data_IF_625765297214
#
_entry.id   IF_625765297214
#
_cell.length_a   1.000
_cell.length_b   1.000
_cell.length_c   1.000
_cell.angle_alpha   90.00
_cell.angle_beta   90.00
_cell.angle_gamma   90.00
#
_symmetry.space_group_name_H-M   'P 1'
#
loop_
_entity.id
_entity.type
_entity.pdbx_description
1 polymer ?
#
# COMPACT_ATOMS: atom_id res chain seq x y z
N UNK A 1 -27.39 -18.72 -9.88
CA UNK A 1 -27.15 -17.58 -8.72
C UNK A 1 -27.35 -17.44 -7.45
N UNK A 2 -28.22 -17.74 -6.96
CA UNK A 2 -28.49 -17.70 -5.45
C UNK A 2 -27.33 -18.23 -4.84
N UNK A 3 -26.98 -19.53 -5.41
CA UNK A 3 -25.31 -20.51 -4.34
C UNK A 3 -24.09 -19.76 -4.81
N UNK A 4 -23.86 -19.14 -6.33
CA UNK A 4 -22.79 -18.10 -6.17
C UNK A 4 -22.81 -17.16 -5.49
N UNK A 5 -23.80 -16.69 -4.93
CA UNK A 5 -23.85 -15.46 -4.03
C UNK A 5 -23.63 -15.73 -2.54
N UNK A 6 -24.20 -16.62 -2.15
CA UNK A 6 -23.62 -17.06 -1.38
C UNK A 6 -22.02 -17.59 -0.78
N UNK A 7 -21.81 -18.47 -2.12
CA UNK A 7 -20.34 -18.48 -2.09
C UNK A 7 -19.37 -17.52 -1.76
N UNK A 8 -19.98 -16.26 -2.81
CA UNK A 8 -18.99 -15.09 -2.92
C UNK A 8 -19.09 -14.02 -1.44
N UNK A 9 -20.33 -14.25 -0.64
CA UNK A 9 -20.48 -13.96 0.20
C UNK A 9 -19.45 -14.68 1.35
N UNK A 10 -19.74 -15.70 1.56
CA UNK A 10 -19.08 -16.90 2.05
C UNK A 10 -17.35 -16.70 2.45
N UNK A 11 -17.00 -16.90 1.01
CA UNK A 11 -15.29 -16.02 0.42
C UNK A 11 -14.98 -14.96 1.20
N UNK A 12 -15.79 -14.04 1.14
CA UNK A 12 -15.83 -12.26 1.70
C UNK A 12 -15.80 -12.35 3.24
N UNK A 13 -16.50 -13.25 3.84
CA UNK A 13 -16.25 -13.47 5.35
C UNK A 13 -15.36 -13.99 5.89
N UNK A 14 -14.85 -14.95 5.23
CA UNK A 14 -13.40 -15.50 5.35
C UNK A 14 -12.55 -15.03 4.88
N UNK A 15 -12.24 -14.07 3.91
CA UNK A 15 -10.77 -13.46 3.52
C UNK A 15 -11.26 -12.35 4.69
N UNK A 16 -12.20 -11.96 5.36
CA UNK A 16 -12.41 -10.63 6.72
C UNK A 16 -11.45 -11.16 7.56
N UNK A 17 -12.20 -12.24 8.00
CA UNK A 17 -11.61 -13.17 9.64
C UNK A 17 -10.27 -13.09 9.43
N UNK A 18 -9.78 -13.56 7.91
CA UNK A 18 -8.10 -14.16 8.01
C UNK A 18 -7.45 -12.55 7.86
N UNK A 19 -7.73 -11.47 7.28
CA UNK A 19 -7.70 -10.37 7.10
C UNK A 19 -7.66 -9.63 9.05
N UNK A 20 -8.36 -10.03 9.56
CA UNK A 20 -8.69 -9.65 10.96
C UNK A 20 -7.69 -10.43 11.99
N UNK A 21 -7.00 -11.48 12.04
CA UNK A 21 -6.23 -11.97 12.51
C UNK A 21 -4.97 -12.16 11.98
N UNK A 22 -4.12 -12.57 10.79
CA UNK A 22 -2.81 -11.36 10.12
C UNK A 22 -3.10 -9.89 10.89
N UNK A 23 -3.27 -9.13 10.62
CA UNK A 23 -3.98 -7.68 11.21
C UNK A 23 -3.68 -8.11 12.77
N UNK A 24 -3.95 -8.76 13.48
CA UNK A 24 -3.92 -8.71 14.91
C UNK A 24 -2.75 -9.67 15.31
N UNK A 25 -2.10 -10.16 14.57
CA UNK A 25 -1.13 -10.83 14.76
C UNK A 25 0.29 -9.56 14.47
N UNK A 26 0.03 -8.92 13.28
CA UNK A 26 1.05 -8.09 13.19
C UNK A 26 1.32 -6.57 13.72
N UNK A 27 -0.05 -6.13 14.51
CA UNK A 27 -0.41 -4.94 15.37
C UNK A 27 0.50 -5.94 16.46
N UNK A 28 0.56 -6.88 17.37
CA UNK A 28 1.22 -7.27 18.74
C UNK A 28 2.50 -7.18 18.53
N UNK A 29 3.37 -7.53 17.04
CA UNK A 29 4.80 -7.92 17.36
C UNK A 29 5.47 -6.25 17.48
N UNK A 30 5.25 -5.03 16.36
CA UNK A 30 5.82 -4.03 17.01
C UNK A 30 4.93 -3.19 18.50
N UNK A 31 4.03 -3.96 18.79
CA UNK A 31 3.50 -2.90 19.85
C UNK A 31 4.52 -3.49 21.17
N UNK A 32 4.98 -4.70 20.92
CA UNK A 32 5.57 -5.72 21.66
C UNK A 32 7.11 -5.08 21.80
N UNK A 33 7.52 -4.47 20.82
CA UNK A 33 9.10 -3.96 20.68
C UNK A 33 8.55 -2.33 21.13
N UNK A 34 7.72 -1.87 21.18
CA UNK A 34 7.40 -0.59 21.66
C UNK A 34 7.54 -0.30 23.42
N UNK A 35 6.67 -1.49 23.76
CA UNK A 35 6.41 -1.81 25.56
C UNK A 35 7.75 -2.01 25.77
N UNK A 36 8.39 -2.99 25.20
CA UNK A 36 9.84 -3.55 25.96
C UNK A 36 10.80 -2.54 25.68
N UNK A 37 11.04 -1.30 24.58
CA UNK A 37 11.41 -0.44 24.30
C UNK A 37 11.52 0.40 26.00
N UNK A 38 10.35 0.98 26.11
CA UNK A 38 9.90 1.54 26.95
C UNK A 38 10.17 1.18 28.35
N UNK A 39 10.31 -0.60 28.44
CA UNK A 39 10.37 -0.97 30.04
C UNK A 39 11.79 -1.04 30.10
N UNK A 40 13.04 -1.14 28.58
CA UNK A 40 14.60 -1.32 29.38
C UNK A 40 14.16 0.44 29.57
N UNK A 41 14.28 1.39 28.92
CA UNK A 41 14.29 2.58 29.37
C UNK A 41 14.28 3.63 30.55
N UNK A 42 12.72 2.49 31.36
CA UNK A 42 12.19 2.73 32.69
C UNK A 42 13.03 2.16 33.64
N UNK A 43 14.08 0.85 33.22
CA UNK A 43 14.13 0.07 34.51
C UNK A 43 15.81 0.50 34.85
N UNK A 44 16.58 0.20 33.13
CA UNK A 44 17.62 0.45 33.46
C UNK A 44 18.44 1.62 32.69
N UNK A 45 17.84 3.03 32.64
CA UNK A 45 17.82 4.41 32.06
C UNK A 45 18.97 4.96 32.88
N UNK A 46 19.33 4.44 33.79
CA UNK A 46 20.62 5.13 34.43
C UNK A 46 21.98 4.51 34.29
N UNK A 47 21.54 3.25 33.66
CA UNK A 47 23.02 2.25 33.42
C UNK A 47 22.63 2.47 31.58
N UNK A 48 21.73 3.03 30.68
CA UNK A 48 21.88 3.33 29.18
C UNK A 48 22.72 4.19 28.77
N UNK A 49 23.27 4.02 27.76
CA UNK A 49 23.81 4.72 27.38
C UNK A 49 23.25 6.22 26.47
N UNK A 50 23.50 7.33 26.17
CA UNK A 50 22.51 8.45 25.81
C UNK A 50 22.10 7.91 24.23
N UNK A 51 23.32 7.14 23.97
CA UNK A 51 23.28 6.51 22.11
C UNK A 51 22.31 5.07 22.07
N UNK A 52 22.39 4.37 22.69
CA UNK A 52 21.36 3.39 23.19
C UNK A 52 19.87 4.06 23.44
N UNK A 53 20.06 4.90 24.25
CA UNK A 53 18.64 5.21 24.67
C UNK A 53 18.05 5.86 23.44
N UNK A 54 18.89 6.77 22.63
CA UNK A 54 18.42 7.29 21.36
C UNK A 54 17.89 6.42 20.50
N UNK A 55 18.52 4.88 20.36
CA UNK A 55 18.21 4.04 19.20
C UNK A 55 16.99 3.58 19.84
N UNK A 56 16.47 2.99 20.86
CA UNK A 56 15.44 2.65 21.63
C UNK A 56 14.38 3.54 21.40
N UNK A 57 14.29 4.92 21.31
CA UNK A 57 13.82 6.06 21.05
C UNK A 57 12.88 5.92 19.20
N UNK A 58 14.22 5.94 18.78
CA UNK A 58 14.59 5.99 17.51
C UNK A 58 13.31 4.31 16.92
N UNK A 59 13.89 3.56 17.33
CA UNK A 59 13.22 2.22 16.78
C UNK A 59 11.70 2.18 17.16
N UNK A 60 11.48 2.44 18.72
CA UNK A 60 9.53 2.90 18.71
C UNK A 60 9.30 3.69 18.12
N UNK A 61 9.67 5.00 17.93
CA UNK A 61 8.78 5.85 16.95
C UNK A 61 8.90 5.04 15.70
N UNK A 62 9.28 4.40 15.04
CA UNK A 62 9.34 3.77 13.50
C UNK A 62 8.77 2.68 13.66
N UNK A 63 8.40 2.08 14.91
CA UNK A 63 7.47 0.69 15.10
C UNK A 63 6.15 1.31 15.43
N UNK A 64 5.61 2.83 15.76
CA UNK A 64 4.78 3.47 15.98
C UNK A 64 4.16 3.68 14.44
N UNK A 65 4.89 4.64 13.72
CA UNK A 65 4.72 5.17 12.47
C UNK A 65 4.29 3.81 11.10
N UNK A 66 4.75 2.93 11.67
CA UNK A 66 4.21 1.60 10.94
C UNK A 66 3.00 1.18 11.31
N UNK A 67 2.46 1.03 12.60
CA UNK A 67 0.99 0.75 13.18
C UNK A 67 0.17 1.71 12.74
N UNK A 68 0.47 2.44 12.47
CA UNK A 68 -0.34 3.87 11.81
C UNK A 68 -0.14 3.89 10.64
N UNK A 69 0.49 3.33 9.79
CA UNK A 69 0.08 2.55 8.31
C UNK A 69 -0.96 1.36 8.27
N UNK A 70 -0.68 1.06 9.24
CA UNK A 70 -1.42 -0.05 9.34
C UNK A 70 -2.86 0.02 9.68
N UNK A 71 -2.85 0.96 10.58
CA UNK A 71 -4.53 1.11 10.88
C UNK A 71 -5.43 2.02 9.54
N UNK A 72 -4.41 2.77 9.13
CA UNK A 72 -4.78 3.50 8.41
C UNK A 72 -5.49 2.54 6.70
N UNK A 73 -4.43 1.54 6.75
CA UNK A 73 -4.67 0.74 5.53
C UNK A 73 -6.04 -0.29 5.93
N UNK A 74 -5.95 -0.65 7.28
CA UNK A 74 -7.35 -1.59 7.34
C UNK A 74 -8.71 -0.83 7.67
N UNK A 75 -8.74 0.43 7.85
CA UNK A 75 -9.88 1.59 7.61
C UNK A 75 -10.44 2.26 6.29
N UNK A 76 -9.37 1.73 5.05
CA UNK A 76 -9.31 2.02 3.53
C UNK A 76 -10.13 0.65 3.67
N UNK A 77 -9.59 -0.61 3.71
CA UNK A 77 -10.62 -1.91 3.49
C UNK A 77 -11.52 -1.88 4.12
N UNK A 78 -12.17 -1.57 5.59
CA UNK A 78 -13.67 -0.72 6.26
C UNK A 78 -14.34 -0.39 5.48
N UNK A 79 -13.92 0.63 4.55
CA UNK A 79 -14.99 1.48 3.97
C UNK A 79 -15.42 0.98 2.52
N UNK A 80 -14.03 0.37 2.07
CA UNK A 80 -14.99 -0.72 0.68
C UNK A 80 -15.80 -1.85 1.25
N UNK A 81 -15.70 -2.56 2.49
CA UNK A 81 -16.89 -3.34 2.87
C UNK A 81 -18.40 -3.20 3.71
N UNK A 82 -18.25 -1.78 3.98
CA UNK A 82 -19.35 -0.98 3.81
C UNK A 82 -20.64 -0.16 2.99
N UNK A 83 -19.60 -0.39 1.98
CA UNK A 83 -20.84 0.22 0.76
C UNK A 83 -20.25 -0.95 -0.54
N UNK A 84 -22.07 -1.25 -0.95
CA UNK A 84 -22.09 -2.07 -2.03
C UNK A 84 -21.64 -0.86 -3.59
N UNK A 85 -21.26 0.14 -3.56
CA UNK A 85 -20.36 1.38 -4.37
C UNK A 85 -19.53 2.05 -3.73
N UNK A 86 -17.97 1.86 -4.45
CA UNK A 86 -17.04 2.77 -4.18
C UNK A 86 -18.05 4.01 -5.28
N UNK A 87 -17.95 5.48 -4.00
CA UNK A 87 -18.16 6.60 -4.76
C UNK A 87 -16.39 7.01 -5.57
N UNK A 88 -17.28 6.47 -7.12
CA UNK A 88 -16.32 7.09 -7.92
C UNK A 88 -17.11 8.70 -8.53
N UNK A 89 -16.33 9.70 -7.95
CA UNK A 89 -16.64 11.19 -9.02
C UNK A 89 -15.18 11.00 -10.37
N UNK A 90 -15.98 11.86 -11.02
CA UNK A 90 -14.68 12.27 -12.21
C UNK A 90 -13.83 13.36 -11.97
N UNK A 91 -12.60 13.17 -11.46
CA UNK A 91 -11.42 13.74 -10.94
C UNK A 91 -10.04 13.87 -11.85
N UNK A 92 -9.20 14.98 -11.77
CA UNK A 92 -8.10 14.46 -12.48
C UNK A 92 -6.76 14.11 -11.74
N UNK A 93 -6.22 13.33 -12.84
CA UNK A 93 -5.57 12.59 -12.71
C UNK A 93 -4.11 12.86 -12.18
N UNK A 94 -3.84 14.61 -12.49
CA UNK A 94 -3.08 15.05 -12.29
C UNK A 94 -2.80 15.70 -10.88
N UNK A 95 -4.18 15.97 -10.57
CA UNK A 95 -4.27 16.43 -9.38
C UNK A 95 -4.47 15.16 -7.73
N UNK A 96 -4.57 14.06 -8.19
CA UNK A 96 -4.43 13.24 -6.93
C UNK A 96 -2.84 12.87 -7.10
N UNK A 97 -2.09 12.71 -8.10
CA UNK A 97 -0.75 12.16 -7.98
C UNK A 97 0.35 13.86 -7.42
N UNK A 98 0.11 14.90 -7.51
CA UNK A 98 0.34 15.86 -6.79
C UNK A 98 0.08 15.71 -5.23
N UNK A 99 -1.14 15.58 -4.73
CA UNK A 99 -1.78 15.57 -3.57
C UNK A 99 -0.84 13.97 -2.58
N UNK A 100 -1.08 12.97 -3.05
CA UNK A 100 -0.05 11.76 -2.53
C UNK A 100 1.19 12.76 -2.60
N UNK A 101 2.08 13.05 -3.75
CA UNK A 101 3.46 13.33 -3.47
C UNK A 101 3.63 14.66 -2.59
N UNK A 102 2.46 15.37 -2.34
CA UNK A 102 2.67 16.62 -1.16
C UNK A 102 2.76 15.78 0.47
N UNK A 103 1.76 14.58 0.53
CA UNK A 103 1.49 14.32 1.99
C UNK A 103 2.85 12.96 1.40
N UNK A 104 3.08 12.42 0.62
CA UNK A 104 4.48 11.67 0.94
C UNK A 104 5.89 12.58 1.22
N UNK A 105 6.29 13.26 0.64
CA UNK A 105 7.45 14.36 1.06
C UNK A 105 7.50 15.02 2.26
N UNK A 106 6.40 15.07 3.00
CA UNK A 106 5.87 15.51 4.72
C UNK A 106 6.94 14.33 5.15
N UNK A 107 7.08 13.26 5.50
CA UNK A 107 7.77 12.06 5.96
C UNK A 107 8.79 11.72 5.62
N UNK A 108 8.61 12.07 4.17
CA UNK A 108 10.37 11.35 3.56
C UNK A 108 10.91 12.40 2.56
N UNK A 109 11.20 14.01 3.19
CA UNK A 109 11.39 15.13 2.61
C UNK A 109 12.63 15.05 2.18
N UNK A 110 13.65 13.97 2.14
CA UNK A 110 15.07 13.80 1.35
C UNK A 110 14.79 12.70 0.16
N UNK A 111 13.50 12.61 -0.27
CA UNK A 111 13.47 11.83 -0.90
C UNK A 111 12.52 12.56 -2.96
N UNK A 112 13.64 12.32 -3.52
CA UNK A 112 13.57 13.19 -4.80
C UNK A 112 12.07 12.52 -5.81
N UNK A 113 10.52 13.22 -5.49
CA UNK A 113 9.92 13.04 -6.12
C UNK A 113 9.65 13.81 -7.23
N UNK A 114 9.99 13.28 -8.92
CA UNK A 114 9.01 13.77 -9.87
C UNK A 114 7.63 13.13 -10.34
N UNK A 115 7.52 14.17 -11.07
CA UNK A 115 5.57 14.01 -11.66
C UNK A 115 5.45 14.01 -12.87
N UNK A 116 4.95 13.31 -14.24
CA UNK A 116 4.64 12.94 -15.52
C UNK A 116 3.55 12.90 -15.73
N UNK A 117 2.51 13.76 -15.93
CA UNK A 117 1.45 13.74 -16.70
C UNK A 117 0.91 14.10 -18.24
N UNK A 118 -0.17 13.57 -18.88
CA UNK A 118 -0.23 14.40 -20.18
C UNK A 118 -0.37 15.19 -20.13
N UNK A 119 -0.46 16.26 -21.23
CA UNK A 119 -0.67 17.63 -21.25
C UNK A 119 -1.93 17.58 -20.98
N UNK A 120 -3.02 17.06 -22.20
CA UNK A 120 -4.29 17.39 -21.38
C UNK A 120 -5.23 16.54 -20.13
N UNK A 121 -5.68 17.48 -19.45
CA UNK A 121 -6.31 16.71 -18.48
C UNK A 121 -7.27 15.79 -18.41
N UNK A 122 -6.62 14.82 -17.74
CA UNK A 122 -7.19 13.25 -17.88
C UNK A 122 -8.25 13.13 -16.51
N UNK A 123 -9.29 13.34 -17.30
CA UNK A 123 -10.62 12.86 -15.89
C UNK A 123 -10.85 11.48 -15.47
N UNK A 124 -10.69 10.53 -14.47
CA UNK A 124 -10.58 9.48 -14.00
C UNK A 124 -12.21 9.27 -13.12
N UNK A 125 -12.79 8.24 -13.29
CA UNK A 125 -13.91 7.75 -12.43
C UNK A 125 -13.21 7.38 -11.17
N UNK A 126 -12.83 7.93 -10.32
CA UNK A 126 -12.62 7.61 -9.12
C UNK A 126 -13.03 7.92 -7.57
N UNK A 127 -12.79 7.02 -6.70
CA UNK A 127 -12.50 8.06 -5.43
C UNK A 127 -11.46 8.30 -5.04
N UNK A 128 -10.82 9.47 -4.99
CA UNK A 128 -9.48 10.20 -4.58
C UNK A 128 -8.96 10.11 -3.57
N UNK A 129 -9.71 9.86 -2.29
CA UNK A 129 -9.23 9.16 -1.16
C UNK A 129 -8.35 7.86 -1.16
N UNK A 130 -9.04 7.09 -1.94
CA UNK A 130 -8.68 5.39 -2.01
C UNK A 130 -7.18 5.41 -3.13
N UNK A 131 -7.85 5.89 -3.76
CA UNK A 131 -6.37 6.24 -4.73
C UNK A 131 -5.41 6.96 -4.89
N UNK A 132 -5.61 7.73 -3.70
CA UNK A 132 -4.21 8.57 -3.09
C UNK A 132 -3.60 7.64 -2.17
N UNK A 133 -4.04 7.00 -1.40
CA UNK A 133 -3.73 6.14 -0.68
C UNK A 133 -2.73 4.80 -1.28
N UNK A 134 -3.55 4.38 -2.33
CA UNK A 134 -2.52 3.23 -3.46
C UNK A 134 -1.46 4.29 -3.63
N UNK A 135 -1.46 5.34 -3.93
CA UNK A 135 -0.24 5.72 -4.70
C UNK A 135 0.88 6.00 -3.39
N UNK A 136 0.28 6.48 -2.90
CA UNK A 136 1.01 6.62 -1.13
C UNK A 136 2.02 5.62 -0.66
N UNK A 137 0.99 4.33 -0.76
CA UNK A 137 1.51 3.05 -0.18
C UNK A 137 2.67 2.60 -1.24
N UNK A 138 2.34 3.12 -2.51
CA UNK A 138 3.64 2.59 -3.41
C UNK A 138 4.75 3.38 -3.24
N UNK A 139 4.53 4.22 -3.12
CA UNK A 139 6.05 5.50 -2.36
C UNK A 139 6.68 4.81 -1.24
N UNK A 140 5.38 4.62 -0.29
CA UNK A 140 6.48 4.02 0.96
C UNK A 140 7.18 2.65 0.37
N UNK A 141 6.48 2.03 -0.02
CA UNK A 141 7.00 0.44 0.17
C UNK A 141 8.54 0.75 -0.84
N UNK A 142 8.46 1.41 -2.17
CA UNK A 142 9.57 1.86 -2.53
C UNK A 142 10.92 2.51 -1.90
N UNK A 143 10.54 3.06 -0.67
CA UNK A 143 11.76 3.70 -0.01
C UNK A 143 11.72 2.65 1.08
N UNK A 144 11.10 1.81 1.91
CA UNK A 144 10.83 0.91 2.76
C UNK A 144 11.92 -0.27 2.57
N UNK A 145 11.65 -1.02 1.13
CA UNK A 145 12.23 -1.95 0.46
C UNK A 145 12.88 -1.83 -0.16
N UNK A 146 13.37 -0.26 -0.86
CA UNK A 146 14.30 -0.02 -1.92
C UNK A 146 15.60 0.11 -1.37
N UNK A 147 15.67 0.12 0.03
CA UNK A 147 16.83 0.09 0.64
C UNK A 147 17.96 1.22 0.26
N UNK A 148 17.99 1.64 -1.04
CA UNK A 148 18.37 2.84 -1.55
C UNK A 148 18.04 3.57 -2.20
N UNK A 149 16.48 3.81 -1.70
CA UNK A 149 15.88 4.95 -3.09
C UNK A 149 16.28 6.12 -2.31
N UNK A 150 16.52 6.84 -3.75
CA UNK A 150 16.33 8.24 -3.61
C UNK A 150 15.88 9.20 -4.60
N UNK A 151 14.75 8.42 -5.06
CA UNK A 151 14.04 8.85 -6.15
C UNK A 151 13.04 8.22 -6.57
N UNK A 152 11.87 8.79 -7.15
CA UNK A 152 10.75 8.29 -6.96
C UNK A 152 10.21 9.06 -8.09
N UNK A 153 9.37 8.06 -9.67
CA UNK A 153 8.86 8.89 -10.60
C UNK A 153 7.60 8.58 -10.49
N UNK A 154 6.60 9.47 -10.59
CA UNK A 154 5.11 9.29 -10.55
C UNK A 154 4.58 9.30 -11.88
N UNK A 155 4.40 8.78 -12.84
CA UNK A 155 3.71 8.53 -14.23
C UNK A 155 2.36 8.62 -14.14
N UNK A 156 1.51 9.01 -15.11
CA UNK A 156 0.57 9.09 -15.14
C UNK A 156 0.54 8.96 -17.03
N UNK A 157 -0.57 8.37 -17.67
CA UNK A 157 -0.73 8.28 -19.37
C UNK A 157 -1.79 7.14 -19.32
N UNK A 158 -2.69 7.55 -20.52
CA UNK A 158 -3.40 7.06 -21.11
C UNK A 158 -2.95 6.09 -22.40
N UNK A 159 -3.93 4.76 -22.13
CA UNK A 159 -3.82 3.70 -22.62
C UNK A 159 -4.62 2.42 -22.94
N UNK A 160 -5.74 2.66 -24.59
CA UNK A 160 -6.61 1.90 -24.81
C UNK A 160 -7.51 2.15 -23.76
N UNK A 161 -8.29 2.97 -23.68
CA UNK A 161 -9.74 3.67 -22.91
C UNK A 161 -9.22 3.37 -20.95
N UNK A 162 -8.01 3.40 -20.81
CA UNK A 162 -7.39 2.98 -19.31
C UNK A 162 -6.52 4.08 -18.96
N UNK A 163 -6.27 4.89 -17.61
CA UNK A 163 -5.85 5.54 -17.24
C UNK A 163 -4.54 4.58 -16.63
N UNK A 164 -3.36 5.03 -16.66
CA UNK A 164 -1.97 4.25 -16.50
C UNK A 164 -1.22 5.09 -15.95
N UNK A 165 -1.12 4.78 -13.88
CA UNK A 165 -0.20 5.21 -13.33
C UNK A 165 0.87 4.28 -12.70
N UNK A 166 2.02 4.63 -13.02
CA UNK A 166 3.26 4.04 -13.00
C UNK A 166 3.86 4.70 -11.14
N UNK A 167 4.59 3.98 -10.66
CA UNK A 167 5.38 4.27 -9.44
C UNK A 167 6.66 3.64 -9.41
N UNK A 168 7.72 4.53 -10.00
CA UNK A 168 9.41 3.62 -10.42
C UNK A 168 10.19 4.49 -9.56
N UNK A 169 10.69 3.65 -8.78
CA UNK A 169 12.17 4.01 -8.02
C UNK A 169 13.38 3.30 -8.76
N UNK A 170 14.24 3.84 -7.91
CA UNK A 170 15.61 3.88 -8.44
C UNK A 170 16.43 2.98 -6.88
N UNK A 171 15.70 2.50 -6.47
CA UNK A 171 16.26 0.86 -5.22
C UNK A 171 16.93 0.08 -5.75
N UNK A 172 17.23 -1.38 -5.11
CA UNK A 172 17.43 -2.32 -5.22
C UNK A 172 16.43 -3.15 -6.35
N UNK A 173 15.21 -2.84 -6.20
CA UNK A 173 14.30 -3.41 -6.74
C UNK A 173 13.67 -4.77 -6.18
N UNK A 174 12.89 -5.87 -6.61
CA UNK A 174 12.02 -6.93 -6.14
C UNK A 174 12.64 -8.17 -6.84
N UNK A 175 13.18 -8.75 -5.76
CA UNK A 175 13.54 -10.07 -5.46
C UNK A 175 12.75 -11.48 -7.03
N UNK A 176 13.33 -12.00 -8.15
CA UNK A 176 12.40 -12.05 -8.93
C UNK A 176 11.26 -13.43 -8.33
N UNK A 177 11.38 -13.98 -7.31
CA UNK A 177 10.89 -14.75 -6.48
C UNK A 177 9.48 -14.51 -6.11
N UNK A 178 9.52 -12.90 -5.44
CA UNK A 178 8.63 -12.30 -5.24
C UNK A 178 7.88 -11.89 -6.09
N UNK A 179 8.56 -11.43 -7.39
CA UNK A 179 7.27 -10.78 -8.24
C UNK A 179 6.12 -11.61 -8.67
N UNK A 180 5.69 -12.65 -8.92
CA UNK A 180 4.66 -13.40 -9.12
C UNK A 180 3.62 -13.14 -8.27
N UNK A 181 4.10 -13.03 -6.73
CA UNK A 181 3.27 -13.56 -5.53
C UNK A 181 3.24 -11.84 -4.43
N UNK A 182 3.87 -10.71 -5.57
CA UNK A 182 3.95 -9.79 -4.99
C UNK A 182 2.45 -8.81 -4.70
N UNK A 183 1.29 -9.35 -4.74
CA UNK A 183 -0.10 -9.21 -4.34
C UNK A 183 -0.73 -10.27 -4.11
N UNK A 184 -0.59 -11.46 -3.79
CA UNK A 184 -1.51 -12.36 -3.29
C UNK A 184 -1.99 -11.81 -1.64
N UNK A 185 -0.71 -11.31 -1.29
CA UNK A 185 -0.83 -11.10 0.31
C UNK A 185 -0.87 -12.40 1.04
N UNK A 186 -1.52 -11.94 2.39
CA UNK A 186 -1.35 -13.13 3.36
C UNK A 186 -1.92 -14.61 3.46
N UNK A 187 -2.50 -14.39 2.14
CA UNK A 187 -3.91 -15.47 2.52
C UNK A 187 -3.71 -16.97 1.63
N UNK A 188 -2.11 -16.65 1.11
CA UNK A 188 -1.92 -18.07 0.44
C UNK A 188 -1.13 -19.16 1.38
N UNK A 189 -0.09 -18.74 2.27
CA UNK A 189 1.45 -19.14 2.38
C UNK A 189 0.75 -20.15 3.90
N UNK A 190 1.42 -21.38 3.76
CA UNK A 190 1.47 -22.40 5.13
C UNK A 190 2.83 -21.14 6.23
N UNK A 191 2.29 -20.89 7.63
CA UNK A 191 2.66 -20.23 8.18
C UNK A 191 4.25 -20.34 9.08
N UNK A 192 4.80 -21.36 8.46
CA UNK A 192 6.13 -21.69 9.02
C UNK A 192 7.39 -21.01 8.81
N UNK A 193 8.02 -19.92 7.54
CA UNK A 193 9.11 -19.29 7.53
C UNK A 193 8.91 -18.09 6.79
N UNK A 194 8.33 -17.30 7.60
CA UNK A 194 8.25 -15.63 6.82
C UNK A 194 9.58 -14.63 7.53
N UNK A 195 10.20 -14.38 6.58
CA UNK A 195 10.91 -13.10 7.20
C UNK A 195 10.65 -12.39 7.85
N UNK A 196 11.24 -11.39 8.75
CA UNK A 196 10.68 -10.24 9.33
C UNK A 196 10.47 -9.38 7.93
N UNK A 197 11.09 -8.90 7.12
CA UNK A 197 11.15 -8.49 6.01
C UNK A 197 10.32 -8.65 4.78
N UNK A 198 9.28 -9.89 4.81
CA UNK A 198 8.47 -10.18 4.04
C UNK A 198 6.82 -9.82 5.45
N UNK A 199 6.91 -9.42 6.25
CA UNK A 199 5.95 -9.47 6.77
C UNK A 199 5.31 -8.14 6.48
N UNK A 200 6.10 -6.99 6.18
CA UNK A 200 5.95 -5.28 6.17
C UNK A 200 5.48 -5.01 4.81
N UNK A 201 5.71 -6.02 3.45
CA UNK A 201 5.06 -6.07 2.39
C UNK A 201 3.66 -6.51 1.77
N UNK A 202 3.04 -7.13 3.33
CA UNK A 202 1.92 -7.84 3.01
C UNK A 202 0.70 -7.44 2.95
N UNK A 203 0.33 -6.06 3.87
CA UNK A 203 -1.05 -5.63 3.99
C UNK A 203 -0.59 -4.01 3.16
N UNK A 204 -0.12 -3.68 3.22
CA UNK A 204 -0.16 -2.53 2.29
C UNK A 204 -0.29 -2.42 0.57
N UNK A 205 0.53 -3.95 0.23
CA UNK A 205 -0.35 -4.18 -1.45
C UNK A 205 -1.22 -4.72 -2.01
N UNK A 206 -1.47 -5.78 -0.45
CA UNK A 206 -3.06 -6.50 -0.87
C UNK A 206 -4.14 -5.56 -0.73
N UNK A 207 -4.30 -4.22 0.58
CA UNK A 207 -5.64 -3.23 0.22
C UNK A 207 -5.02 -2.60 -1.39
N UNK A 208 -3.63 -2.02 -1.84
CA UNK A 208 -3.72 -1.30 -3.06
C UNK A 208 -4.80 -2.47 -4.16
N UNK A 209 -4.34 -3.64 -4.08
CA UNK A 209 -4.93 -4.23 -4.99
C UNK A 209 -6.38 -4.73 -5.07
N UNK A 210 -7.08 -4.35 -3.89
CA UNK A 210 -8.20 -4.60 -3.42
C UNK A 210 -8.87 -3.18 -3.71
N UNK A 211 -8.13 -2.28 -3.43
CA UNK A 211 -8.95 -1.06 -3.90
C UNK A 211 -8.69 -0.46 -5.51
N UNK A 212 -7.84 -0.81 -6.25
CA UNK A 212 -7.38 -0.65 -7.52
C UNK A 212 -9.22 -1.79 -8.28
N UNK A 213 -9.10 -3.11 -7.74
CA UNK A 213 -9.80 -4.02 -8.17
C UNK A 213 -11.40 -3.37 -8.24
N UNK A 214 -11.55 -3.01 -6.55
CA UNK A 214 -12.75 -2.24 -6.66
C UNK A 214 -13.09 -1.36 -7.32
N UNK A 215 -12.10 -0.10 -7.99
CA UNK A 215 -12.52 0.34 -9.06
C UNK A 215 -12.63 -0.57 -10.57
N UNK A 216 -12.27 -1.46 -11.05
CA UNK A 216 -12.36 -2.02 -11.89
C UNK A 216 -10.77 -2.02 -12.51
N UNK A 217 -9.99 -1.71 -11.82
CA UNK A 217 -8.69 -1.65 -12.22
C UNK A 217 -7.73 -3.34 -12.31
N UNK A 218 -6.55 -3.25 -12.52
CA UNK A 218 -5.65 -3.98 -12.36
C UNK A 218 -4.16 -3.46 -12.03
N UNK A 219 -3.39 -4.08 -11.07
CA UNK A 219 -1.98 -3.70 -10.86
C UNK A 219 -0.64 -5.02 -11.51
N UNK A 220 0.25 -4.30 -11.87
CA UNK A 220 1.40 -5.24 -11.60
C UNK A 220 2.40 -4.51 -11.71
N UNK A 221 3.65 -5.15 -11.13
CA UNK A 221 5.03 -5.14 -10.88
C UNK A 221 6.23 -5.16 -11.30
N UNK A 222 7.12 -4.69 -11.90
CA UNK A 222 8.20 -5.38 -12.62
C UNK A 222 9.41 -4.42 -12.47
N UNK A 223 10.86 -5.15 -12.33
CA UNK A 223 12.21 -4.60 -12.34
C UNK A 223 13.16 -3.65 -13.49
N UNK A 224 13.27 -2.61 -13.20
CA UNK A 224 13.59 -1.61 -14.04
C UNK A 224 15.38 -1.95 -14.67
N UNK A 225 15.15 -2.51 -16.21
CA UNK A 225 16.44 -2.45 -16.47
C UNK A 225 18.01 -1.81 -15.70
N UNK A 226 17.55 -0.60 -15.38
CA UNK A 226 18.53 0.51 -15.02
C UNK A 226 18.71 0.22 -13.56
N UNK A 227 18.29 0.01 -12.56
CA UNK A 227 17.67 -0.92 -11.26
C UNK A 227 16.31 -0.09 -11.04
N UNK A 228 15.88 -0.66 -9.57
CA UNK A 228 14.67 -0.20 -9.08
C UNK A 228 13.45 -0.95 -9.60
N UNK A 229 12.35 -0.60 -8.81
CA UNK A 229 11.34 -1.13 -9.61
C UNK A 229 10.21 -0.66 -9.98
N UNK A 230 9.18 -0.81 -10.65
CA UNK A 230 8.42 -0.15 -11.42
C UNK A 230 6.82 -0.87 -11.04
N UNK A 231 6.12 -0.23 -10.24
CA UNK A 231 4.77 -0.91 -9.85
C UNK A 231 3.77 -0.32 -10.62
N UNK A 232 3.06 -0.69 -11.17
CA UNK A 232 1.87 0.32 -12.21
C UNK A 232 0.30 -0.53 -11.72
N UNK A 233 -0.67 0.55 -12.09
CA UNK A 233 -2.00 0.30 -11.54
C UNK A 233 -3.04 0.75 -13.05
N UNK A 234 -3.75 -0.10 -13.24
CA UNK A 234 -4.37 0.54 -14.38
C UNK A 234 -6.48 1.26 -13.87
N UNK A 235 -7.03 2.40 -14.18
CA UNK A 235 -8.51 2.26 -13.85
C UNK A 235 -9.19 2.73 -15.41
N UNK A 236 -10.20 2.28 -15.29
CA UNK A 236 -11.25 2.65 -16.30
C UNK A 236 -11.26 4.25 -16.56
N UNK A 237 -11.16 5.11 -17.55
CA UNK A 237 -11.47 6.40 -17.98
C UNK A 237 -13.50 5.96 -17.94
N UNK A 238 -13.92 5.12 -18.61
CA UNK A 238 -15.30 5.25 -18.39
C UNK A 238 -15.87 4.01 -17.62
N UNK A 239 -16.71 4.62 -17.08
CA UNK A 239 -17.57 3.57 -16.69
C UNK A 239 -18.04 2.95 -16.92
N UNK A 240 -18.04 1.44 -16.74
CA UNK A 240 -19.05 0.15 -17.60
C UNK A 240 -19.99 0.01 -17.32
N UNK A 241 -20.71 0.59 -17.63
CA UNK A 241 -22.53 0.80 -17.93
C UNK A 241 -23.35 -0.80 -17.40
N UNK A 242 -22.29 -1.35 -17.26
CA UNK A 242 -22.98 -2.92 -17.51
C UNK A 242 -23.86 -3.83 -16.16
N UNK A 243 -23.88 -2.93 -15.05
CA UNK A 243 -24.84 -3.48 -14.32
C UNK A 243 -25.83 -2.90 -13.60
N UNK A 244 -26.70 -2.21 -14.57
CA UNK A 244 -27.78 -1.85 -14.17
C UNK A 244 -29.19 -2.45 -15.10
N UNK A 245 -29.01 -3.05 -15.76
CA UNK A 245 -29.93 -4.00 -16.98
C UNK A 245 -30.23 -5.33 -16.41
N UNK A 246 -30.65 -5.68 -15.07
CA UNK A 246 -31.49 -6.62 -15.15
C UNK A 246 -32.16 -7.24 -13.62
#
# INVERSE_FOLDING_TARGET
KQQEKLRAEAEREKMRGNLLRAVSHDIRTPLTAIVGGIDAILENGSQISPETSRDLLENMRDESNWLIGVVENLLSVTRMSGASNIKKELEAGEEVLGAASMKFKRHYPAVEVSITAPDTLLMIPMDIILIEQVLINLMENAVQHGKTTTRIELRLSSAGGLAVFEVADNGCGIEKELLPHLFEGYLTRDQEEISDQRRNMGIGLSVCMSIVQAHGGTMRAENRKKGGALLQFSLPLEENSHEHQR
#
